data_IF_271553775562
#
_entry.id   IF_271553775562
#
_cell.length_a   1.000
_cell.length_b   1.000
_cell.length_c   1.000
_cell.angle_alpha   90.00
_cell.angle_beta   90.00
_cell.angle_gamma   90.00
#
_symmetry.space_group_name_H-M   'P 1'
#
loop_
_entity.id
_entity.type
_entity.pdbx_description
1 polymer ?
#
# COMPACT_ATOMS: atom_id res chain seq x y z
N UNK A 1 11.38 -15.69 19.95
CA UNK A 1 12.60 -14.71 19.80
C UNK A 1 13.72 -14.70 20.71
N UNK A 2 13.77 -14.98 21.92
CA UNK A 2 14.78 -14.86 22.77
C UNK A 2 15.58 -16.09 22.77
N UNK A 3 14.96 -17.37 22.27
CA UNK A 3 15.79 -18.53 22.18
C UNK A 3 16.72 -18.48 20.80
N UNK A 4 16.16 -17.65 19.73
CA UNK A 4 16.98 -17.82 18.52
C UNK A 4 18.15 -16.71 18.76
N UNK A 5 18.01 -15.43 19.51
CA UNK A 5 18.89 -14.85 19.64
C UNK A 5 19.73 -15.51 20.53
N UNK A 6 19.56 -16.06 21.66
CA UNK A 6 20.53 -16.86 22.08
C UNK A 6 21.22 -17.83 21.60
N UNK A 7 21.04 -18.83 21.02
CA UNK A 7 21.32 -19.16 19.49
C UNK A 7 22.55 -18.75 18.55
N UNK A 8 22.49 -17.08 18.97
CA UNK A 8 23.47 -16.64 18.09
C UNK A 8 23.27 -16.72 16.76
N UNK A 9 21.99 -16.79 15.87
CA UNK A 9 21.58 -17.14 15.29
C UNK A 9 21.12 -16.63 13.95
N UNK A 10 21.11 -15.50 13.37
CA UNK A 10 20.37 -14.42 13.02
C UNK A 10 19.11 -14.96 11.79
N UNK A 11 19.96 -15.85 11.03
CA UNK A 11 18.80 -16.98 10.39
C UNK A 11 17.17 -17.18 11.49
N UNK A 12 17.74 -17.76 11.88
CA UNK A 12 16.61 -18.07 13.27
C UNK A 12 15.71 -16.94 13.58
N UNK A 13 16.38 -15.90 13.81
CA UNK A 13 15.76 -14.80 14.84
C UNK A 13 14.85 -14.40 13.17
N UNK A 14 15.22 -14.09 12.00
CA UNK A 14 14.24 -14.21 10.76
C UNK A 14 13.55 -14.68 10.94
N UNK A 15 13.39 -16.15 10.73
CA UNK A 15 12.28 -17.42 10.28
C UNK A 15 11.41 -16.62 11.72
N UNK A 16 11.52 -17.00 12.84
CA UNK A 16 11.14 -16.23 14.12
C UNK A 16 10.27 -15.16 14.07
N UNK A 17 11.01 -14.17 13.40
CA UNK A 17 10.47 -12.79 13.62
C UNK A 17 9.23 -13.08 11.68
N UNK A 18 9.51 -13.87 11.17
CA UNK A 18 8.41 -13.92 10.14
C UNK A 18 7.31 -14.79 10.48
N UNK A 19 7.38 -15.63 11.36
CA UNK A 19 6.36 -16.80 12.08
C UNK A 19 5.70 -16.01 13.38
N UNK A 20 6.20 -14.68 13.42
CA UNK A 20 5.93 -14.17 14.79
C UNK A 20 4.21 -13.77 14.92
N UNK A 21 3.50 -13.88 15.43
CA UNK A 21 2.25 -13.63 15.62
C UNK A 21 1.47 -12.55 15.47
N UNK A 22 2.26 -11.41 15.37
CA UNK A 22 1.62 -10.14 15.45
C UNK A 22 1.87 -9.79 13.99
N UNK A 23 1.70 -10.95 12.92
CA UNK A 23 2.29 -10.75 11.36
C UNK A 23 0.60 -11.52 11.04
N UNK A 24 -0.13 -12.14 12.26
CA UNK A 24 -1.01 -12.64 11.82
C UNK A 24 -1.05 -14.18 11.61
N UNK A 25 -1.87 -15.23 10.82
CA UNK A 25 -2.30 -16.20 11.13
C UNK A 25 -1.27 -16.91 10.07
N UNK A 26 -0.50 -16.61 9.41
CA UNK A 26 0.66 -16.77 8.32
C UNK A 26 2.08 -16.26 8.40
N UNK A 27 2.53 -16.61 8.65
CA UNK A 27 4.26 -16.11 8.57
C UNK A 27 4.41 -15.48 7.16
N UNK A 28 5.07 -14.15 7.40
CA UNK A 28 5.69 -13.45 6.08
C UNK A 28 5.94 -14.56 5.59
N UNK A 29 6.26 -14.44 4.24
CA UNK A 29 6.49 -14.85 2.96
C UNK A 29 8.13 -15.18 2.87
N UNK A 30 9.39 -15.43 2.26
CA UNK A 30 10.50 -15.59 2.71
C UNK A 30 10.88 -14.86 1.15
N UNK A 31 10.50 -15.07 0.14
CA UNK A 31 10.77 -13.86 -0.90
C UNK A 31 10.96 -12.18 -0.46
N UNK A 32 9.34 -12.05 0.39
CA UNK A 32 9.16 -10.48 0.95
C UNK A 32 10.29 -10.53 1.79
N UNK A 33 10.46 -10.99 2.51
CA UNK A 33 11.74 -10.63 3.71
C UNK A 33 13.05 -10.54 3.34
N UNK A 34 13.23 -11.55 2.38
CA UNK A 34 14.39 -11.60 1.54
C UNK A 34 14.40 -10.33 0.78
N UNK A 35 13.56 -10.10 0.18
CA UNK A 35 13.51 -8.68 -0.42
C UNK A 35 14.01 -6.96 0.62
N UNK A 36 13.46 -7.08 1.77
CA UNK A 36 14.20 -6.40 2.65
C UNK A 36 15.45 -5.85 3.01
N UNK A 37 16.33 -7.45 2.90
CA UNK A 37 17.42 -7.36 3.18
C UNK A 37 18.55 -7.62 2.23
N UNK A 38 17.98 -7.18 0.67
CA UNK A 38 18.42 -7.49 -0.76
C UNK A 38 19.03 -8.78 -0.91
N UNK A 39 18.03 -9.83 -0.55
CA UNK A 39 18.44 -11.09 -0.95
C UNK A 39 17.64 -11.53 -1.77
N UNK A 40 18.31 -12.50 -2.35
CA UNK A 40 16.85 -13.67 -3.16
C UNK A 40 16.35 -14.62 -2.06
N UNK A 41 15.11 -14.85 -2.39
CA UNK A 41 14.39 -16.17 -1.74
C UNK A 41 14.99 -17.18 -1.07
N UNK A 42 16.04 -18.23 -2.23
CA UNK A 42 16.85 -18.78 -1.65
C UNK A 42 17.92 -18.91 -0.75
N UNK A 43 18.55 -17.53 -0.95
CA UNK A 43 19.50 -16.68 -0.60
C UNK A 43 18.66 -16.95 1.37
N UNK A 44 17.93 -16.21 1.26
CA UNK A 44 17.63 -16.16 3.05
C UNK A 44 16.57 -17.78 3.43
N UNK A 45 16.21 -18.25 2.22
CA UNK A 45 15.88 -20.27 2.86
C UNK A 45 17.28 -20.93 3.00
N UNK A 46 18.60 -20.60 2.70
CA UNK A 46 19.76 -20.83 3.11
C UNK A 46 20.76 -20.27 4.36
N UNK A 47 19.63 -18.94 4.78
CA UNK A 47 20.01 -18.48 5.83
C UNK A 47 19.43 -18.78 7.16
N UNK A 48 17.93 -19.12 6.52
CA UNK A 48 16.95 -19.41 8.08
C UNK A 48 17.44 -21.21 8.14
N UNK A 49 18.12 -21.98 7.31
CA UNK A 49 18.30 -23.80 7.24
C UNK A 49 19.61 -24.05 7.56
N UNK A 50 20.58 -22.82 6.96
CA UNK A 50 21.99 -22.97 6.97
C UNK A 50 22.78 -23.06 8.54
N UNK A 51 24.63 -22.61 8.52
CA UNK A 51 24.98 -22.28 9.54
C UNK A 51 24.58 -20.67 9.72
N UNK A 52 25.34 -20.63 10.90
CA UNK A 52 25.12 -19.09 11.13
C UNK A 52 25.52 -17.84 10.43
N UNK A 53 25.35 -17.05 10.59
CA UNK A 53 26.14 -15.86 9.70
C UNK A 53 27.10 -15.16 10.51
N UNK A 54 28.84 -15.13 10.39
CA UNK A 54 29.54 -14.60 10.64
C UNK A 54 29.92 -13.15 9.76
N UNK A 55 29.27 -12.55 9.04
CA UNK A 55 29.59 -11.04 8.50
C UNK A 55 28.60 -10.42 9.65
N UNK A 56 29.42 -9.62 10.64
CA UNK A 56 29.05 -8.66 11.53
C UNK A 56 28.33 -7.39 10.67
N UNK A 57 28.82 -7.09 9.53
CA UNK A 57 28.07 -6.08 8.72
C UNK A 57 26.89 -6.70 8.32
N UNK A 58 26.59 -7.60 7.93
CA UNK A 58 25.02 -7.86 7.58
C UNK A 58 24.24 -8.16 8.79
N UNK A 59 24.87 -8.94 9.88
CA UNK A 59 24.05 -8.90 11.29
C UNK A 59 24.21 -7.55 11.47
N UNK A 60 24.38 -6.78 11.80
CA UNK A 60 24.02 -5.28 12.74
C UNK A 60 22.86 -4.48 11.22
N UNK A 61 23.81 -4.67 10.00
CA UNK A 61 22.42 -4.30 9.05
C UNK A 61 21.25 -4.49 9.10
N UNK A 62 20.87 -6.06 9.24
CA UNK A 62 19.82 -6.76 9.62
C UNK A 62 18.73 -6.43 10.97
N UNK A 63 19.87 -6.89 12.11
CA UNK A 63 19.09 -5.88 13.34
C UNK A 63 18.71 -4.80 13.78
N UNK A 64 19.04 -3.49 12.80
CA UNK A 64 18.83 -2.21 12.38
C UNK A 64 17.79 -2.04 11.27
N UNK A 65 17.18 -3.13 10.62
CA UNK A 65 16.41 -3.32 10.01
C UNK A 65 14.55 -3.96 10.69
N UNK A 66 15.42 -4.77 11.19
CA UNK A 66 14.20 -5.74 12.42
C UNK A 66 13.81 -5.11 13.47
N UNK A 67 14.55 -3.53 13.65
CA UNK A 67 14.37 -3.26 15.30
C UNK A 67 14.67 -4.07 16.53
N UNK A 68 15.79 -5.06 16.38
CA UNK A 68 16.26 -6.01 17.17
C UNK A 68 17.00 -5.12 18.28
N UNK A 69 16.72 -4.84 19.64
CA UNK A 69 17.24 -4.22 20.75
C UNK A 69 18.41 -4.97 20.92
N UNK A 70 19.39 -3.88 21.12
CA UNK A 70 21.38 -3.93 21.76
C UNK A 70 20.90 -5.16 22.59
N UNK A 71 20.25 -4.99 23.62
CA UNK A 71 21.09 -5.89 24.96
C UNK A 71 19.90 -7.38 24.40
N UNK A 72 19.44 -7.44 23.40
CA UNK A 72 19.09 -8.79 23.01
C UNK A 72 20.25 -9.29 22.14
N UNK A 73 21.19 -8.80 21.68
CA UNK A 73 22.03 -8.90 20.26
C UNK A 73 23.39 -9.51 21.52
N UNK A 74 23.83 -10.37 20.46
CA UNK A 74 25.38 -10.86 20.95
C UNK A 74 26.35 -10.76 20.58
N UNK A 75 26.51 -9.57 19.71
CA UNK A 75 27.09 -9.06 19.21
C UNK A 75 26.78 -7.08 19.30
N UNK A 76 27.98 -6.49 19.61
CA UNK A 76 27.50 -5.05 19.82
C UNK A 76 27.48 -4.78 18.04
N UNK A 77 26.54 -3.61 18.68
CA UNK A 77 25.86 -3.16 17.61
C UNK A 77 27.37 -1.92 18.04
N UNK A 78 27.83 -1.27 17.07
CA UNK A 78 28.77 0.03 17.01
C UNK A 78 27.98 0.99 17.80
N UNK A 79 28.42 1.70 19.42
CA UNK A 79 28.23 2.47 20.26
C UNK A 79 28.14 4.00 19.30
N UNK A 80 26.72 4.19 19.62
CA UNK A 80 26.61 5.60 19.46
C UNK A 80 27.21 7.02 19.82
N UNK A 81 28.30 6.83 18.78
CA UNK A 81 29.54 7.16 19.33
C UNK A 81 29.20 8.74 18.40
N UNK A 82 29.58 9.95 19.18
CA UNK A 82 29.67 11.39 18.74
C UNK A 82 30.13 11.29 17.16
N UNK A 83 29.73 11.58 15.68
CA UNK A 83 30.22 11.79 14.65
C UNK A 83 31.86 11.64 14.23
N UNK A 84 32.51 10.31 13.80
CA UNK A 84 33.57 10.62 13.41
C UNK A 84 33.68 9.58 12.53
N UNK A 85 33.46 9.69 11.16
CA UNK A 85 33.90 9.04 10.19
C UNK A 85 34.55 7.64 9.86
N UNK A 86 33.58 7.16 8.89
CA UNK A 86 33.58 5.66 8.11
C UNK A 86 32.92 4.83 8.84
N UNK A 87 31.79 4.30 8.90
CA UNK A 87 30.96 3.12 8.02
C UNK A 87 29.69 3.05 8.14
N UNK A 88 28.76 4.29 8.89
CA UNK A 88 27.28 4.23 9.65
C UNK A 88 26.15 4.69 8.64
N UNK A 89 27.41 4.93 7.07
CA UNK A 89 26.37 5.67 6.30
C UNK A 89 24.61 4.66 5.03
N UNK A 90 24.79 3.20 5.50
CA UNK A 90 23.60 2.60 5.03
C UNK A 90 22.56 2.41 5.23
N UNK A 91 22.27 2.51 6.84
CA UNK A 91 21.27 2.41 7.34
C UNK A 91 19.83 3.28 7.29
N UNK A 92 20.87 5.08 6.90
CA UNK A 92 20.03 6.55 6.65
C UNK A 92 20.60 6.84 5.61
N UNK A 93 21.05 6.30 4.51
CA UNK A 93 21.51 6.98 2.97
C UNK A 93 19.78 6.60 2.38
N UNK A 94 19.56 7.78 1.68
CA UNK A 94 18.72 7.71 0.61
C UNK A 94 18.45 6.44 0.12
N UNK A 95 19.43 5.94 -0.28
CA UNK A 95 19.31 4.72 -1.30
C UNK A 95 18.55 3.65 -0.39
N UNK A 96 19.16 3.60 0.80
CA UNK A 96 18.76 2.39 1.25
C UNK A 96 17.30 2.57 2.00
N UNK A 97 16.52 4.19 1.98
CA UNK A 97 15.19 4.48 2.06
C UNK A 97 14.80 3.96 1.10
N UNK A 98 15.05 4.02 -0.76
CA UNK A 98 14.15 3.97 -1.33
C UNK A 98 14.32 2.53 -1.85
N UNK A 99 15.48 1.97 -1.50
CA UNK A 99 14.75 0.18 -1.67
C UNK A 99 14.39 -0.40 -0.91
N UNK A 100 14.58 -0.53 0.30
CA UNK A 100 13.62 -0.62 2.05
C UNK A 100 11.65 0.00 0.89
N UNK A 101 11.49 1.42 0.57
CA UNK A 101 10.13 1.45 0.49
C UNK A 101 9.95 0.75 -1.10
N UNK A 102 10.75 0.33 -1.96
CA UNK A 102 10.27 -0.33 -3.12
C UNK A 102 10.23 -1.85 -2.76
N UNK A 103 10.57 -2.78 -1.80
CA UNK A 103 10.51 -3.70 -1.04
C UNK A 103 9.68 -3.61 -0.68
N UNK A 104 9.02 -2.43 0.34
CA UNK A 104 7.43 -2.81 0.76
C UNK A 104 6.13 -2.26 0.15
N UNK A 105 6.40 -1.92 -1.16
CA UNK A 105 5.46 -1.51 -2.09
C UNK A 105 5.51 -2.80 -3.05
N UNK A 106 6.41 -3.82 -3.43
CA UNK A 106 6.77 -4.71 -4.28
C UNK A 106 5.54 -5.92 -3.04
N UNK A 107 5.49 -5.87 -1.44
CA UNK A 107 5.06 -6.64 -0.75
C UNK A 107 3.44 -6.09 -0.45
N UNK A 108 3.20 -4.59 -0.38
CA UNK A 108 1.63 -4.16 0.01
C UNK A 108 0.65 -5.02 -1.14
N UNK A 109 1.19 -4.69 -2.76
CA UNK A 109 0.31 -5.09 -4.03
C UNK A 109 0.12 -6.40 -3.48
N UNK A 110 0.96 -7.65 -3.02
CA UNK A 110 0.83 -8.69 -2.86
C UNK A 110 0.15 -9.39 -1.78
N UNK A 111 0.50 -8.98 -0.44
CA UNK A 111 0.00 -9.22 0.81
C UNK A 111 -1.15 -8.83 1.06
N UNK A 112 -1.24 -7.09 1.09
CA UNK A 112 -1.98 -6.33 1.81
C UNK A 112 -0.67 -5.51 3.00
N UNK A 113 -1.40 -4.66 3.13
CA UNK A 113 -0.73 -3.39 4.05
C UNK A 113 -0.79 -3.65 5.55
N UNK A 114 -1.68 -4.98 5.89
CA UNK A 114 -1.59 -4.55 7.29
C UNK A 114 -0.69 -5.28 8.23
N UNK A 115 -0.14 -6.18 7.42
CA UNK A 115 1.07 -6.97 8.32
C UNK A 115 2.39 -6.08 7.77
N UNK A 116 2.56 -5.05 7.29
CA UNK A 116 3.76 -4.05 7.37
C UNK A 116 3.62 -3.00 7.81
N UNK A 117 2.03 -2.08 8.18
CA UNK A 117 2.22 -0.91 9.07
C UNK A 117 2.60 -0.99 10.29
N UNK A 118 2.89 -1.98 11.12
CA UNK A 118 3.99 -1.95 12.23
C UNK A 118 5.43 -1.80 11.95
N UNK A 119 5.87 -2.57 10.89
CA UNK A 119 7.28 -2.54 10.70
C UNK A 119 7.42 -1.23 10.08
N UNK A 120 7.00 -0.57 8.97
CA UNK A 120 7.38 1.07 8.44
C UNK A 120 7.23 1.68 9.72
N UNK A 121 5.82 1.88 10.59
CA UNK A 121 6.27 2.29 11.91
C UNK A 121 7.29 2.42 13.23
N UNK A 122 8.14 1.12 13.00
CA UNK A 122 8.69 1.07 13.57
C UNK A 122 10.10 1.89 13.37
N UNK A 123 9.93 1.67 11.70
CA UNK A 123 11.44 2.12 11.00
C UNK A 123 11.19 3.56 11.15
N UNK A 124 9.96 4.50 10.83
CA UNK A 124 9.66 5.98 10.82
C UNK A 124 9.96 6.42 12.58
N UNK A 125 9.59 5.66 13.50
CA UNK A 125 9.66 5.92 14.78
C UNK A 125 11.70 6.01 15.13
N UNK A 126 12.24 5.41 14.94
CA UNK A 126 13.43 5.21 15.08
C UNK A 126 14.21 5.81 13.82
N UNK A 127 13.88 6.71 13.00
CA UNK A 127 14.64 7.13 12.29
C UNK A 127 13.70 8.92 13.03
N UNK A 128 13.07 9.33 13.56
CA UNK A 128 12.34 10.60 14.46
C UNK A 128 13.75 10.89 15.36
N UNK A 129 14.54 9.52 16.00
CA UNK A 129 14.82 9.49 17.30
C UNK A 129 16.64 10.23 16.61
N UNK A 130 16.87 9.74 15.73
CA UNK A 130 18.09 9.82 15.15
C UNK A 130 18.33 11.18 14.85
N UNK A 131 17.15 11.96 14.69
CA UNK A 131 16.89 13.25 13.80
C UNK A 131 17.23 14.53 14.77
N UNK A 132 16.91 14.03 15.99
CA UNK A 132 16.65 14.89 17.54
C UNK A 132 18.27 15.35 17.57
N UNK A 133 19.07 14.86 17.35
CA UNK A 133 20.66 14.50 17.36
C UNK A 133 21.64 15.43 16.33
N UNK A 134 21.32 15.68 14.72
CA UNK A 134 21.44 16.03 14.06
C UNK A 134 20.77 17.42 13.27
N UNK A 135 22.31 18.65 12.20
CA UNK A 135 21.04 19.44 11.40
C UNK A 135 20.27 18.84 10.28
N UNK A 136 19.95 19.72 9.65
CA UNK A 136 18.72 20.09 8.48
C UNK A 136 18.82 19.02 7.56
N UNK A 137 17.60 18.09 7.69
CA UNK A 137 17.64 17.34 6.04
C UNK A 137 18.05 17.61 5.48
N UNK A 138 18.82 17.23 4.09
CA UNK A 138 19.00 17.19 2.81
C UNK A 138 17.55 17.14 2.37
N UNK A 139 17.18 17.82 1.02
CA UNK A 139 16.06 17.75 0.34
C UNK A 139 15.75 16.12 -0.17
N UNK A 140 16.77 15.55 -0.66
CA UNK A 140 16.60 13.68 -0.73
C UNK A 140 16.17 12.99 0.60
N UNK A 141 16.62 13.41 1.51
CA UNK A 141 16.15 12.65 2.67
C UNK A 141 14.80 13.15 3.39
N UNK A 142 14.21 14.05 3.60
CA UNK A 142 13.01 14.80 3.33
C UNK A 142 11.99 14.12 2.21
N UNK A 143 12.13 13.67 0.87
CA UNK A 143 11.63 13.09 0.27
C UNK A 143 11.32 11.28 0.37
N UNK A 144 12.64 11.17 0.83
CA UNK A 144 12.28 9.59 1.08
C UNK A 144 11.52 9.60 2.21
N UNK A 145 11.16 10.47 3.51
CA UNK A 145 10.54 10.19 4.68
C UNK A 145 9.32 10.48 3.92
N UNK A 146 9.04 11.43 3.26
CA UNK A 146 7.40 11.71 2.88
C UNK A 146 6.84 10.47 2.15
N UNK A 147 7.83 9.87 1.33
CA UNK A 147 7.31 8.82 0.63
C UNK A 147 7.31 7.44 1.96
N UNK A 148 7.72 7.18 2.44
CA UNK A 148 7.99 5.95 3.65
C UNK A 148 6.28 6.76 4.70
N UNK A 149 6.17 7.60 4.50
CA UNK A 149 4.87 8.31 5.48
C UNK A 149 3.54 8.32 4.33
N UNK A 150 3.97 8.31 3.51
CA UNK A 150 2.91 8.20 2.43
C UNK A 150 1.91 6.70 2.54
N UNK A 151 3.76 6.09 2.36
CA UNK A 151 2.83 3.92 2.45
C UNK A 151 2.45 3.95 4.05
N UNK A 152 2.73 4.55 4.56
CA UNK A 152 2.42 4.26 6.23
C UNK A 152 1.36 4.37 6.18
N UNK A 153 0.85 5.82 5.65
CA UNK A 153 -0.47 6.25 5.55
C UNK A 153 -1.39 5.46 4.80
N UNK A 154 -1.33 4.84 3.74
CA UNK A 154 -1.98 3.88 2.83
C UNK A 154 -1.89 2.60 3.74
N UNK A 155 -1.04 2.32 4.55
CA UNK A 155 -1.08 0.56 5.25
C UNK A 155 -1.78 0.76 7.13
N UNK A 156 -2.02 1.98 7.06
CA UNK A 156 -2.76 2.47 7.92
C UNK A 156 -4.11 2.57 7.70
N UNK A 157 -4.53 3.07 6.40
CA UNK A 157 -5.72 2.51 6.09
C UNK A 157 -6.02 1.34 5.76
N UNK A 158 -5.21 0.75 5.64
CA UNK A 158 -5.80 -0.82 5.07
C UNK A 158 -5.94 -1.32 6.21
N UNK A 159 -5.30 -1.07 7.62
CA UNK A 159 -5.64 -1.44 8.68
C UNK A 159 -7.15 -0.93 9.51
N UNK A 160 -7.24 0.06 8.70
CA UNK A 160 -9.02 0.70 9.20
C UNK A 160 -8.81 1.56 9.97
N UNK A 161 -7.36 2.08 10.22
CA UNK A 161 -7.07 3.07 11.14
C UNK A 161 -6.80 4.29 10.82
N UNK A 162 -8.36 4.91 10.66
CA UNK A 162 -8.27 6.49 9.98
C UNK A 162 -7.79 7.31 10.49
N UNK A 163 -7.45 7.59 11.61
CA UNK A 163 -6.72 8.90 12.62
C UNK A 163 -5.21 8.40 12.16
N UNK A 164 -4.39 6.99 12.16
CA UNK A 164 -3.24 7.21 11.84
C UNK A 164 -2.81 7.37 10.39
N UNK A 165 -3.69 7.37 9.26
CA UNK A 165 -3.48 7.17 7.55
C UNK A 165 -4.00 8.91 7.77
N UNK A 166 -4.72 9.58 8.07
CA UNK A 166 -4.50 11.14 8.29
C UNK A 166 -3.47 11.57 8.71
N UNK A 167 -2.97 11.47 9.83
CA UNK A 167 -1.49 11.48 10.36
C UNK A 167 -0.40 11.65 9.52
N UNK A 168 -0.16 10.61 9.26
CA UNK A 168 0.66 10.29 8.13
C UNK A 168 1.08 10.96 6.82
N UNK A 169 -0.19 11.37 6.30
CA UNK A 169 -0.37 11.77 5.14
C UNK A 169 -0.29 13.36 5.48
N UNK A 170 -0.41 13.85 6.55
CA UNK A 170 -0.15 15.36 7.14
C UNK A 170 1.05 15.32 6.74
N UNK A 171 1.77 14.79 7.53
CA UNK A 171 3.64 14.94 7.67
C UNK A 171 4.02 14.26 6.27
N UNK A 172 3.69 13.48 5.92
CA UNK A 172 3.51 13.60 4.55
C UNK A 172 4.24 14.66 3.67
N UNK A 173 2.93 15.55 3.42
CA UNK A 173 2.45 16.77 2.64
C UNK A 173 3.50 17.53 3.04
N UNK A 174 3.75 17.66 4.69
CA UNK A 174 4.82 18.41 5.74
C UNK A 174 6.09 18.37 4.91
N UNK A 175 6.84 17.04 4.82
CA UNK A 175 8.06 16.89 4.21
C UNK A 175 8.39 16.63 2.88
N UNK A 176 7.52 16.72 2.41
CA UNK A 176 7.60 16.82 0.28
C UNK A 176 7.60 18.23 0.07
N UNK A 177 6.70 18.87 0.81
CA UNK A 177 6.79 20.51 0.94
C UNK A 177 8.24 21.10 0.94
N UNK A 178 9.24 20.64 1.61
CA UNK A 178 10.01 21.19 2.03
C UNK A 178 11.19 20.59 1.48
N UNK A 179 11.27 19.21 0.82
CA UNK A 179 12.10 18.33 0.00
C UNK A 179 12.08 18.81 -1.27
N UNK A 180 11.49 20.35 -1.61
CA UNK A 180 11.20 20.88 -2.98
C UNK A 180 11.08 20.29 -4.37
N UNK A 181 10.64 18.37 -4.19
CA UNK A 181 10.66 17.94 -5.01
C UNK A 181 8.66 18.02 -5.47
N UNK A 182 8.42 18.89 -6.66
CA UNK A 182 7.20 19.40 -6.84
C UNK A 182 6.49 17.84 -7.56
N UNK A 183 6.86 16.86 -7.89
CA UNK A 183 6.23 15.38 -8.40
C UNK A 183 5.69 14.88 -7.19
N UNK A 184 6.82 14.77 -5.96
CA UNK A 184 6.43 13.91 -4.84
C UNK A 184 4.99 14.75 -4.27
N UNK A 185 5.34 15.93 -3.94
CA UNK A 185 4.66 16.88 -3.06
C UNK A 185 3.14 17.02 -4.05
N UNK A 186 3.08 16.63 -5.25
CA UNK A 186 1.72 16.92 -5.92
C UNK A 186 1.21 14.95 -5.70
N UNK A 187 2.24 14.53 -5.70
CA UNK A 187 1.85 12.44 -5.19
C UNK A 187 0.72 12.56 -4.42
N UNK A 188 1.39 13.16 -3.49
CA UNK A 188 0.95 13.44 -1.51
C UNK A 188 -0.40 13.87 -1.80
N UNK A 189 -0.72 14.70 -2.61
CA UNK A 189 -2.13 15.84 -2.66
C UNK A 189 -3.08 14.38 -3.54
N UNK A 190 -2.96 13.82 -4.40
CA UNK A 190 -3.23 12.69 -5.19
C UNK A 190 -3.80 11.48 -4.15
N UNK A 191 -2.40 11.58 -2.90
CA UNK A 191 -3.03 10.27 -2.52
C UNK A 191 -4.06 10.77 -0.97
N UNK A 192 -4.13 12.20 -0.56
CA UNK A 192 -4.72 12.72 0.55
C UNK A 192 -6.22 13.03 -0.33
N UNK A 193 -6.40 13.08 -1.72
CA UNK A 193 -7.95 13.21 -2.53
C UNK A 193 -8.50 12.17 -2.16
N UNK A 194 -7.84 10.94 -2.13
CA UNK A 194 -7.99 9.57 -2.43
C UNK A 194 -8.51 9.21 -0.76
N UNK A 195 -7.55 9.44 0.30
CA UNK A 195 -8.54 9.34 1.37
C UNK A 195 -10.11 10.13 1.70
N UNK A 196 -9.90 11.52 1.30
CA UNK A 196 -11.25 11.89 1.43
C UNK A 196 -11.95 11.21 0.79
N UNK A 197 -11.85 11.24 -0.61
CA UNK A 197 -12.94 10.64 -1.05
C UNK A 197 -13.48 8.71 -0.77
N UNK A 198 -12.46 8.35 -0.24
CA UNK A 198 -12.51 6.96 0.86
C UNK A 198 -14.08 7.44 2.05
N UNK A 199 -13.58 8.34 2.27
CA UNK A 199 -14.42 9.02 3.71
C UNK A 199 -15.57 9.73 3.09
N UNK A 200 -16.39 9.67 2.06
CA UNK A 200 -17.04 10.55 1.62
C UNK A 200 -16.83 11.88 1.48
N UNK A 201 -15.88 12.69 1.62
CA UNK A 201 -15.79 13.62 1.80
C UNK A 201 -15.35 14.53 -0.26
N UNK A 202 -16.14 14.25 -0.69
CA UNK A 202 -15.88 14.88 -2.03
C UNK A 202 -15.13 16.65 -2.09
N UNK A 203 -15.52 17.35 -1.12
CA UNK A 203 -14.97 18.48 -1.74
C UNK A 203 -13.68 18.81 -0.74
N UNK A 204 -12.96 17.90 0.19
CA UNK A 204 -11.62 17.61 0.72
C UNK A 204 -10.92 17.16 -0.55
N UNK A 205 -11.84 16.10 -1.42
CA UNK A 205 -11.11 15.42 -2.18
C UNK A 205 -10.95 16.64 -3.37
N UNK A 206 -11.87 17.21 -4.00
CA UNK A 206 -11.85 17.66 -4.90
C UNK A 206 -10.44 18.85 -4.67
N UNK A 207 -10.59 19.79 -3.56
CA UNK A 207 -9.63 20.64 -2.97
C UNK A 207 -8.35 20.14 -3.28
N UNK A 208 -8.11 18.71 -2.46
CA UNK A 208 -6.85 18.09 -2.67
C UNK A 208 -5.98 17.79 -4.06
N UNK A 209 -7.01 17.46 -4.76
CA UNK A 209 -6.51 17.12 -6.22
C UNK A 209 -6.53 18.12 -7.65
N UNK A 210 -7.06 19.41 -6.93
CA UNK A 210 -6.79 20.64 -7.26
C UNK A 210 -5.45 21.26 -6.44
N UNK A 211 -5.10 21.19 -6.00
CA UNK A 211 -3.84 21.42 -4.90
C UNK A 211 -2.68 20.88 -5.96
N UNK A 212 -2.74 19.44 -5.63
CA UNK A 212 -1.46 18.35 -6.71
C UNK A 212 -1.83 19.08 -7.90
N UNK A 213 -2.75 19.40 -8.81
CA UNK A 213 -2.58 20.06 -10.31
C UNK A 213 -1.92 21.32 -10.20
N UNK A 214 -2.42 22.24 -9.37
CA UNK A 214 -1.07 23.57 -8.72
C UNK A 214 -0.09 23.35 -8.89
N UNK A 215 0.27 22.50 -8.12
CA UNK A 215 1.76 22.16 -8.08
C UNK A 215 2.71 21.53 -8.89
N UNK A 216 1.90 20.74 -10.19
CA UNK A 216 2.41 20.71 -11.70
C UNK A 216 2.74 21.82 -12.36
N UNK A 217 2.23 22.89 -12.39
CA UNK A 217 1.99 23.81 -13.23
C UNK A 217 3.54 24.23 -14.13
N UNK A 218 4.16 24.53 -12.43
CA UNK A 218 5.86 24.76 -12.26
C UNK A 218 6.52 23.84 -12.54
N UNK A 219 6.39 22.87 -12.67
CA UNK A 219 7.51 21.45 -11.94
C UNK A 219 7.76 20.79 -13.45
N UNK A 220 8.48 19.67 -13.61
CA UNK A 220 8.92 19.16 -14.52
C UNK A 220 7.46 17.80 -14.66
N UNK A 221 7.27 18.15 -16.50
CA UNK A 221 6.21 17.25 -16.99
C UNK A 221 6.29 15.92 -17.24
N UNK A 222 5.21 15.42 -15.96
CA UNK A 222 5.28 14.11 -16.27
C UNK A 222 3.78 13.28 -16.19
N UNK A 223 3.41 13.13 -17.36
CA UNK A 223 2.23 12.88 -17.62
C UNK A 223 1.20 11.32 -16.97
N UNK A 224 1.49 11.05 -16.62
CA UNK A 224 0.95 9.43 -15.80
C UNK A 224 0.45 10.16 -14.17
N UNK A 225 1.66 11.20 -13.70
CA UNK A 225 1.10 12.23 -12.35
C UNK A 225 0.15 13.17 -12.38
N UNK A 226 0.32 13.39 -13.83
CA UNK A 226 -1.01 14.43 -14.19
C UNK A 226 -2.22 13.21 -14.24
N UNK A 227 -2.19 12.73 -15.10
CA UNK A 227 -3.31 11.86 -15.43
C UNK A 227 -3.86 11.37 -13.96
N UNK A 228 -3.26 11.03 -13.12
CA UNK A 228 -3.76 10.51 -11.81
C UNK A 228 -4.56 11.26 -10.81
N UNK A 229 -3.52 12.47 -10.60
CA UNK A 229 -4.60 13.97 -10.34
C UNK A 229 -5.83 14.01 -10.99
N UNK A 230 -6.16 14.55 -12.02
CA UNK A 230 -7.25 14.43 -13.13
C UNK A 230 -7.94 13.01 -12.52
N UNK A 231 -7.15 12.14 -13.05
CA UNK A 231 -8.59 10.82 -12.22
C UNK A 231 -9.02 11.51 -11.11
N UNK A 232 -8.50 11.55 -9.88
CA UNK A 232 -8.70 12.16 -8.28
C UNK A 232 -9.88 13.08 -8.65
N UNK A 233 -9.93 14.05 -9.36
CA UNK A 233 -10.40 15.40 -9.57
C UNK A 233 -11.71 14.86 -10.24
N UNK A 234 -11.54 14.32 -11.38
CA UNK A 234 -12.97 13.45 -11.45
C UNK A 234 -13.69 12.60 -11.12
N UNK A 235 -13.04 11.96 -10.10
CA UNK A 235 -13.90 11.32 -8.91
C UNK A 235 -14.16 11.96 -7.84
N UNK A 236 -13.65 13.04 -7.24
CA UNK A 236 -14.55 14.25 -6.73
C UNK A 236 -15.47 14.84 -7.34
N UNK A 237 -15.49 15.29 -8.73
CA UNK A 237 -16.88 16.35 -9.32
C UNK A 237 -17.58 15.15 -9.18
N UNK A 238 -17.56 13.82 -9.47
CA UNK A 238 -18.39 12.77 -9.97
C UNK A 238 -19.40 12.94 -8.30
N UNK A 239 -18.43 12.76 -6.94
CA UNK A 239 -18.98 12.52 -5.86
C UNK A 239 -20.23 13.51 -5.31
N UNK A 240 -19.55 14.98 -6.00
CA UNK A 240 -20.23 16.22 -5.71
C UNK A 240 -21.53 16.22 -7.12
N UNK A 241 -21.82 15.52 -7.84
CA UNK A 241 -23.28 15.22 -8.67
C UNK A 241 -22.74 15.49 -9.71
N UNK A 242 -21.71 16.49 -10.21
CA UNK A 242 -20.99 17.15 -11.38
C UNK A 242 -20.16 16.11 -12.39
N UNK A 243 -21.12 15.60 -13.40
CA UNK A 243 -20.92 14.17 -13.97
C UNK A 243 -20.48 14.68 -15.33
N UNK A 244 -20.91 15.45 -15.91
CA UNK A 244 -20.29 15.57 -17.18
C UNK A 244 -18.68 16.43 -17.25
N UNK A 245 -18.56 17.15 -16.35
CA UNK A 245 -17.50 17.68 -15.92
C UNK A 245 -16.19 16.49 -15.25
N UNK A 246 -17.19 15.11 -14.79
CA UNK A 246 -16.05 14.13 -13.86
C UNK A 246 -15.55 13.54 -15.83
N UNK A 247 -16.83 13.28 -16.18
CA UNK A 247 -16.43 12.56 -17.69
C UNK A 247 -15.21 13.03 -18.33
N UNK A 248 -15.61 14.27 -18.58
CA UNK A 248 -14.33 15.49 -19.50
C UNK A 248 -13.04 15.89 -18.97
N UNK A 249 -13.04 15.88 -17.22
CA UNK A 249 -11.97 15.45 -17.32
C UNK A 249 -11.25 14.25 -16.95
N UNK A 250 -11.82 12.82 -17.17
CA UNK A 250 -11.35 12.01 -17.38
C UNK A 250 -10.86 11.58 -18.49
N UNK A 251 -11.58 12.08 -19.93
CA UNK A 251 -10.93 11.94 -20.97
C UNK A 251 -9.60 12.84 -21.58
N UNK A 252 -9.52 13.94 -20.56
CA UNK A 252 -8.26 14.59 -20.46
C UNK A 252 -7.20 13.89 -19.62
N UNK A 253 -7.59 13.06 -18.45
CA UNK A 253 -6.23 12.80 -17.90
C UNK A 253 -5.97 11.32 -18.81
N UNK A 254 -6.83 10.95 -19.87
CA UNK A 254 -6.33 9.32 -20.65
C UNK A 254 -5.52 10.21 -21.65
N UNK A 255 -5.66 11.30 -22.12
CA UNK A 255 -4.93 12.26 -23.21
C UNK A 255 -3.46 12.22 -22.33
N UNK A 256 -3.30 12.76 -21.37
CA UNK A 256 -2.49 13.26 -20.42
C UNK A 256 -0.95 12.15 -20.49
N UNK A 257 -1.67 10.57 -20.97
CA UNK A 257 -0.51 9.37 -20.71
C UNK A 257 0.38 9.77 -22.06
N UNK A 258 -0.31 10.22 -22.87
CA UNK A 258 0.58 10.80 -24.13
C UNK A 258 1.44 12.12 -24.24
N UNK A 259 1.43 12.97 -22.85
CA UNK A 259 2.32 14.00 -23.04
C UNK A 259 3.84 13.71 -22.92
N UNK A 260 4.32 14.15 -22.70
CA UNK A 260 6.12 14.07 -22.96
C UNK A 260 6.60 14.33 -21.50
N UNK A 261 7.79 12.87 -21.07
CA UNK A 261 7.61 12.34 -20.13
C UNK A 261 9.30 12.80 -19.75
N UNK A 262 9.46 14.48 -18.73
CA UNK A 262 10.36 14.54 -18.14
C UNK A 262 11.06 13.41 -17.38
N UNK A 263 12.21 13.68 -16.63
CA UNK A 263 12.78 12.75 -15.68
C UNK A 263 11.64 12.48 -14.16
N UNK A 264 10.80 11.30 -14.13
CA UNK A 264 10.23 11.00 -13.35
C UNK A 264 10.81 11.26 -11.67
N UNK A 265 10.59 12.33 -10.67
CA UNK A 265 11.35 11.65 -9.34
C UNK A 265 11.34 10.14 -8.88
N UNK A 266 12.24 9.65 -8.29
CA UNK A 266 12.38 8.42 -8.41
C UNK A 266 11.68 7.89 -7.35
N UNK A 267 10.37 8.90 -6.12
CA UNK A 267 9.94 8.72 -5.23
C UNK A 267 8.37 8.27 -5.88
N UNK A 268 8.50 8.64 -6.80
CA UNK A 268 6.76 8.28 -7.56
C UNK A 268 6.71 6.82 -7.49
N UNK A 269 5.24 6.65 -6.66
CA UNK A 269 4.72 5.18 -7.29
C UNK A 269 4.13 5.52 -8.17
N UNK A 270 4.08 4.35 -8.97
CA UNK A 270 3.94 3.81 -10.12
C UNK A 270 2.31 4.03 -11.00
N UNK A 271 1.94 5.01 -11.68
CA UNK A 271 -0.02 4.98 -12.01
C UNK A 271 0.50 4.79 -13.50
N UNK A 272 -0.17 3.73 -14.15
CA UNK A 272 -0.42 3.01 -15.41
C UNK A 272 -1.98 3.04 -16.11
N UNK A 273 -1.82 2.41 -17.15
CA UNK A 273 -3.00 2.16 -18.34
C UNK A 273 -4.23 1.17 -16.84
N UNK A 274 -4.13 0.77 -16.69
CA UNK A 274 -4.34 -0.59 -15.29
C UNK A 274 -4.77 0.59 -14.33
N UNK A 275 -3.98 1.15 -13.44
CA UNK A 275 -4.33 1.89 -12.84
C UNK A 275 -5.43 3.16 -12.33
N UNK A 276 -4.93 3.31 -13.83
CA UNK A 276 -6.27 4.53 -14.65
C UNK A 276 -7.66 4.29 -14.93
N UNK A 277 -7.50 2.54 -15.26
CA UNK A 277 -9.09 2.06 -15.61
C UNK A 277 -9.48 1.82 -14.14
N UNK A 278 -8.93 1.57 -13.42
CA UNK A 278 -9.26 1.30 -11.91
C UNK A 278 -9.93 2.81 -11.20
N UNK A 279 -9.61 3.61 -11.43
CA UNK A 279 -9.90 5.07 -11.06
C UNK A 279 -10.95 5.36 -11.92
N UNK A 280 -10.84 5.47 -13.15
CA UNK A 280 -12.01 5.69 -13.86
C UNK A 280 -13.11 4.49 -13.68
N UNK A 281 -12.99 3.45 -13.44
CA UNK A 281 -14.71 2.62 -13.07
C UNK A 281 -15.33 3.36 -11.65
N UNK A 282 -13.96 3.30 -11.10
CA UNK A 282 -14.73 4.18 -9.35
C UNK A 282 -15.43 5.20 -9.75
N UNK A 283 -15.10 5.87 -10.80
CA UNK A 283 -15.82 7.58 -11.10
C UNK A 283 -17.15 7.12 -11.70
N UNK A 284 -16.98 6.27 -12.70
CA UNK A 284 -18.50 6.33 -13.17
C UNK A 284 -19.29 5.31 -12.45
N UNK A 285 -18.77 4.56 -11.26
CA UNK A 285 -19.66 3.95 -10.95
C UNK A 285 -20.54 4.90 -9.87
N UNK A 286 -19.83 5.96 -9.62
CA UNK A 286 -20.49 7.34 -8.42
C UNK A 286 -21.22 8.00 -9.81
N UNK A 287 -20.56 7.86 -10.88
CA UNK A 287 -22.05 8.77 -11.56
C UNK A 287 -22.99 8.15 -12.19
N UNK A 288 -23.01 6.67 -11.35
CA UNK A 288 -24.21 6.10 -12.02
C UNK A 288 -23.86 4.47 -13.17
N UNK A 289 -22.79 5.22 -14.22
CA UNK A 289 -22.80 4.75 -15.47
C UNK A 289 -22.06 3.04 -15.36
N UNK A 290 -23.15 2.07 -15.41
CA UNK A 290 -22.62 0.75 -14.89
C UNK A 290 -22.46 0.40 -16.12
N UNK A 291 -22.35 0.71 -17.64
CA UNK A 291 -22.25 0.55 -18.78
C UNK A 291 -20.51 0.67 -18.52
N UNK A 292 -20.33 1.96 -18.70
CA UNK A 292 -18.63 2.34 -19.27
C UNK A 292 -17.97 1.56 -17.54
N UNK A 293 -18.24 1.54 -16.46
CA UNK A 293 -17.63 1.16 -15.36
C UNK A 293 -17.31 -0.63 -15.72
N UNK A 294 -18.37 -1.08 -16.05
CA UNK A 294 -17.83 -2.45 -16.80
C UNK A 294 -16.76 -2.71 -17.75
N UNK A 295 -16.80 -1.44 -18.94
CA UNK A 295 -15.82 -1.49 -19.77
C UNK A 295 -14.67 -1.12 -19.33
N UNK A 296 -14.51 -0.49 -17.91
CA UNK A 296 -13.01 0.05 -17.58
C UNK A 296 -12.57 -1.09 -16.53
N UNK A 297 -13.48 -1.90 -16.27
CA UNK A 297 -12.72 -3.20 -15.31
C UNK A 297 -12.43 -4.17 -15.90
N UNK A 298 -13.08 -4.42 -17.38
CA UNK A 298 -12.91 -5.79 -18.06
C UNK A 298 -11.61 -5.88 -18.61
N UNK A 299 -11.16 -4.16 -18.82
CA UNK A 299 -9.68 -3.88 -19.04
C UNK A 299 -8.84 -4.59 -18.15
N UNK A 300 -9.05 -4.07 -16.98
CA UNK A 300 -8.29 -4.87 -15.49
C UNK A 300 -8.36 -6.37 -15.14
N UNK A 301 -9.83 -6.75 -15.80
CA UNK A 301 -9.01 -8.37 -15.95
C UNK A 301 -9.28 -9.01 -16.52
N UNK A 302 -9.02 -8.47 -17.94
CA UNK A 302 -7.59 -8.75 -18.69
C UNK A 302 -6.31 -8.86 -18.71
N UNK A 303 -6.25 -7.79 -18.40
CA UNK A 303 -4.31 -7.72 -17.75
C UNK A 303 -4.01 -8.40 -16.49
N UNK A 304 -3.86 -9.92 -16.96
CA UNK A 304 -3.53 -10.78 -15.93
C UNK A 304 -2.33 -10.15 -15.08
N UNK A 305 -2.25 -10.11 -14.07
CA UNK A 305 -1.03 -9.86 -13.74
C UNK A 305 -0.79 -10.03 -12.11
N UNK A 306 0.40 -11.22 -11.88
CA UNK A 306 1.05 -11.63 -10.37
C UNK A 306 1.55 -10.62 -9.50
N UNK A 307 1.82 -9.26 -9.89
CA UNK A 307 2.05 -8.73 -9.03
C UNK A 307 0.81 -7.50 -8.42
N UNK A 308 -0.23 -7.23 -8.95
CA UNK A 308 -0.75 -6.48 -8.50
C UNK A 308 -2.56 -7.58 -7.63
N UNK A 309 -1.94 -8.33 -7.00
CA UNK A 309 -2.88 -9.03 -6.41
C UNK A 309 -4.09 -8.23 -5.84
N UNK A 310 -3.53 -7.61 -4.85
CA UNK A 310 -4.80 -6.84 -4.29
C UNK A 310 -5.55 -5.81 -4.60
N UNK A 311 -4.88 -5.00 -5.70
CA UNK A 311 -5.78 -4.01 -6.65
C UNK A 311 -6.66 -4.91 -7.66
N UNK A 312 -6.08 -5.64 -8.03
CA UNK A 312 -7.15 -6.82 -9.15
C UNK A 312 -7.95 -7.20 -8.06
N UNK A 313 -8.27 -7.74 -7.01
CA UNK A 313 -8.94 -8.56 -6.37
C UNK A 313 -10.52 -7.23 -6.15
N UNK A 314 -9.46 -6.12 -5.36
CA UNK A 314 -10.88 -5.17 -5.36
C UNK A 314 -11.72 -4.38 -6.83
N UNK A 315 -10.53 -4.49 -7.72
CA UNK A 315 -11.38 -4.49 -9.31
C UNK A 315 -12.22 -5.32 -9.20
N UNK A 316 -11.98 -6.55 -9.37
CA UNK A 316 -13.29 -7.89 -9.52
C UNK A 316 -14.23 -7.71 -8.19
N UNK A 317 -13.97 -7.87 -7.01
CA UNK A 317 -15.28 -6.87 -6.24
C UNK A 317 -15.96 -5.98 -6.93
N UNK A 318 -15.20 -4.84 -7.68
CA UNK A 318 -15.72 -3.60 -8.17
C UNK A 318 -17.10 -4.36 -8.77
N UNK A 319 -16.82 -5.46 -10.11
CA UNK A 319 -17.04 -5.57 -11.35
C UNK A 319 -18.52 -6.38 -10.59
N UNK A 320 -18.14 -7.46 -9.74
CA UNK A 320 -18.87 -8.17 -8.81
C UNK A 320 -20.04 -7.33 -8.92
N UNK A 321 -20.16 -5.92 -7.83
CA UNK A 321 -21.53 -5.13 -7.75
C UNK A 321 -21.70 -4.82 -8.84
N UNK A 322 -21.14 -4.01 -9.81
CA UNK A 322 -22.00 -3.29 -10.99
C UNK A 322 -22.65 -4.30 -11.91
N UNK A 323 -21.78 -5.83 -11.83
CA UNK A 323 -22.88 -7.36 -12.61
C UNK A 323 -23.86 -7.72 -11.41
N UNK A 324 -24.21 -7.63 -10.59
CA UNK A 324 -25.29 -7.57 -9.48
C UNK A 324 -26.39 -6.43 -9.59
N UNK A 325 -25.57 -5.31 -9.49
CA UNK A 325 -26.34 -4.50 -9.96
C UNK A 325 -27.61 -4.37 -11.36
N UNK A 326 -26.78 -4.96 -12.33
CA UNK A 326 -27.37 -5.19 -13.76
C UNK A 326 -28.19 -6.55 -13.71
N UNK A 327 -28.49 -6.85 -12.61
CA UNK A 327 -29.02 -8.73 -12.81
C UNK A 327 -27.97 -9.86 -13.36
N UNK A 328 -26.80 -9.59 -13.54
CA UNK A 328 -26.01 -10.88 -14.22
C UNK A 328 -25.60 -11.52 -12.94
N UNK A 329 -26.31 -12.60 -12.53
CA UNK A 329 -25.77 -13.25 -11.46
C UNK A 329 -25.40 -14.51 -11.85
N UNK A 330 -25.28 -14.75 -12.74
CA UNK A 330 -24.03 -15.98 -12.95
C UNK A 330 -22.38 -15.43 -13.19
N UNK A 331 -22.46 -14.53 -13.58
CA UNK A 331 -20.73 -13.91 -13.85
C UNK A 331 -20.78 -13.30 -12.64
N UNK A 332 -21.53 -12.68 -11.69
CA UNK A 332 -21.29 -12.53 -10.83
C UNK A 332 -20.70 -13.35 -9.44
N UNK A 333 -21.18 -14.74 -9.25
CA UNK A 333 -21.23 -15.81 -8.63
C UNK A 333 -19.56 -16.05 -9.24
N UNK A 334 -19.90 -16.59 -10.70
CA UNK A 334 -17.92 -16.88 -11.23
C UNK A 334 -16.87 -15.61 -10.40
N UNK A 335 -17.23 -14.89 -10.97
CA UNK A 335 -15.80 -13.65 -10.79
C UNK A 335 -15.70 -14.10 -9.04
N UNK A 336 -16.68 -13.90 -8.32
CA UNK A 336 -16.66 -14.00 -6.64
C UNK A 336 -16.30 -15.28 -6.23
N UNK A 337 -16.40 -16.55 -7.35
CA UNK A 337 -15.82 -17.71 -6.62
C UNK A 337 -14.05 -16.98 -6.89
N UNK A 338 -13.92 -16.55 -7.60
CA UNK A 338 -12.09 -16.36 -8.45
C UNK A 338 -11.53 -15.79 -7.45
N UNK A 339 -12.25 -14.76 -7.22
CA UNK A 339 -12.01 -13.43 -5.81
C UNK A 339 -11.21 -14.37 -4.74
N UNK A 340 -12.64 -14.83 -4.08
CA UNK A 340 -12.56 -15.69 -3.13
C UNK A 340 -10.99 -16.91 -3.10
N UNK A 341 -11.58 -17.98 -4.06
CA UNK A 341 -9.81 -18.87 -4.22
C UNK A 341 -8.49 -18.24 -4.45
N UNK A 342 -8.65 -17.04 -5.39
CA UNK A 342 -7.16 -16.30 -5.72
C UNK A 342 -6.63 -15.51 -4.48
N UNK A 343 -7.48 -15.07 -3.40
CA UNK A 343 -7.20 -14.35 -1.85
C UNK A 343 -7.14 -14.46 -0.90
N UNK A 344 -7.45 -16.23 -0.45
CA UNK A 344 -7.44 -16.89 0.33
C UNK A 344 -6.26 -15.69 1.85
N UNK A 345 -5.01 -15.34 1.23
CA UNK A 345 -4.06 -15.04 1.91
C UNK A 345 -3.24 -13.37 1.59
N UNK A 346 -4.40 -12.78 1.44
CA UNK A 346 -4.64 -11.16 1.34
C UNK A 346 -5.07 -10.78 2.63
N UNK A 347 -4.58 -9.94 3.20
CA UNK A 347 -4.94 -9.37 4.30
C UNK A 347 -4.89 -7.75 4.30
N UNK A 348 -6.05 -7.30 4.03
CA UNK A 348 -6.40 -6.10 3.65
C UNK A 348 -8.30 -5.76 4.47
N UNK A 349 -8.48 -5.12 5.39
CA UNK A 349 -9.81 -4.85 6.14
C UNK A 349 -10.58 -3.87 5.02
N UNK A 350 -9.73 -3.51 4.00
CA UNK A 350 -10.56 -2.82 3.34
C UNK A 350 -11.39 -3.90 2.36
N UNK A 351 -10.43 -4.37 1.43
CA UNK A 351 -10.69 -5.65 1.01
C UNK A 351 -11.76 -6.70 1.51
N UNK A 352 -11.63 -6.88 3.01
CA UNK A 352 -12.93 -7.53 3.62
C UNK A 352 -14.35 -6.81 4.25
N UNK A 353 -13.91 -5.42 4.08
CA UNK A 353 -15.04 -4.46 4.00
C UNK A 353 -15.60 -4.87 2.52
N UNK A 354 -15.39 -4.91 1.49
CA UNK A 354 -15.57 -4.93 -0.13
C UNK A 354 -16.19 -6.54 0.02
N UNK A 355 -15.92 -7.27 0.45
CA UNK A 355 -16.63 -8.39 0.90
C UNK A 355 -17.55 -8.81 1.06
N UNK A 356 -17.81 -8.07 2.25
CA UNK A 356 -18.93 -8.08 3.29
C UNK A 356 -20.33 -7.02 2.88
N UNK A 357 -19.26 -6.13 1.83
CA UNK A 357 -20.86 -5.55 1.04
C UNK A 357 -21.21 -6.29 -0.07
N UNK A 358 -20.32 -6.96 -0.97
CA UNK A 358 -20.94 -8.33 -1.80
C UNK A 358 -21.89 -9.24 -1.28
N UNK A 359 -21.78 -9.35 0.11
CA UNK A 359 -22.27 -10.37 0.87
C UNK A 359 -23.78 -9.84 1.03
N UNK A 360 -23.69 -8.75 1.46
CA UNK A 360 -24.76 -7.81 1.59
C UNK A 360 -25.82 -7.71 0.10
N UNK A 361 -25.21 -7.30 -1.01
CA UNK A 361 -25.98 -7.13 -2.33
C UNK A 361 -26.42 -8.69 -2.67
N UNK A 362 -25.60 -9.88 -2.84
CA UNK A 362 -26.24 -10.68 -2.74
C UNK A 362 -27.38 -11.06 -2.12
N UNK A 363 -27.62 -11.47 -0.78
CA UNK A 363 -28.40 -11.81 -0.10
C UNK A 363 -30.04 -11.39 -0.85
N UNK A 364 -30.75 -10.33 -1.37
CA UNK A 364 -31.57 -10.54 -2.30
C UNK A 364 -32.14 -11.46 -3.47
N UNK A 365 -31.07 -11.94 -3.92
CA UNK A 365 -30.99 -13.37 -4.84
C UNK A 365 -30.95 -14.56 -4.33
N UNK A 366 -30.67 -14.42 -3.33
CA UNK A 366 -30.64 -15.92 -2.40
C UNK A 366 -31.69 -17.02 -3.00
N UNK A 367 -33.29 -16.54 -3.20
CA UNK A 367 -34.20 -17.01 -3.41
C UNK A 367 -34.38 -17.51 -5.12
N UNK A 368 -33.32 -16.26 -5.76
CA UNK A 368 -33.71 -16.82 -7.23
C UNK A 368 -32.37 -17.46 -7.72
N UNK A 369 -31.42 -17.30 -7.19
CA UNK A 369 -30.53 -18.28 -7.62
C UNK A 369 -29.83 -19.10 -6.86
N UNK A 370 -29.57 -20.17 -6.93
CA UNK A 370 -29.38 -21.41 -6.50
C UNK A 370 -27.93 -21.64 -5.80
N UNK A 371 -27.14 -20.98 -6.67
CA UNK A 371 -25.68 -20.81 -5.84
C UNK A 371 -25.54 -19.89 -5.27
N UNK A 372 -26.81 -18.88 -4.73
CA UNK A 372 -25.90 -17.32 -3.99
C UNK A 372 -25.92 -17.53 -2.44
N UNK A 373 -27.09 -18.90 -2.22
CA UNK A 373 -26.49 -19.10 -0.15
C UNK A 373 -25.78 -19.52 0.13
N UNK A 374 -24.89 -20.41 -0.97
CA UNK A 374 -23.86 -20.96 -0.55
C UNK A 374 -22.49 -20.57 -1.21
N UNK A 375 -22.67 -19.26 -1.41
CA UNK A 375 -21.89 -18.22 -1.90
C UNK A 375 -21.69 -17.21 -0.83
N UNK A 376 -22.95 -16.68 -0.27
CA UNK A 376 -23.00 -16.00 0.98
C UNK A 376 -22.22 -16.51 2.45
N UNK A 377 -22.97 -17.99 2.54
CA UNK A 377 -21.57 -18.47 3.71
C UNK A 377 -20.23 -18.20 3.09
N UNK A 378 -19.86 -18.82 2.29
CA UNK A 378 -18.32 -18.57 2.05
C UNK A 378 -17.85 -17.69 2.15
N UNK A 379 -18.57 -16.41 1.51
CA UNK A 379 -18.08 -14.65 1.59
C UNK A 379 -17.79 -14.63 2.98
N UNK A 380 -19.02 -15.00 4.16
CA UNK A 380 -18.99 -14.80 5.49
C UNK A 380 -17.92 -15.25 6.17
N UNK A 381 -17.91 -16.28 5.96
CA UNK A 381 -16.40 -17.35 6.42
C UNK A 381 -15.30 -16.82 6.12
N UNK A 382 -14.98 -16.51 5.16
CA UNK A 382 -13.99 -15.65 4.14
C UNK A 382 -13.63 -14.01 4.71
N UNK A 383 -14.40 -13.23 5.48
CA UNK A 383 -14.59 -12.05 6.02
C UNK A 383 -14.29 -12.58 7.84
N UNK A 384 -15.18 -13.33 8.12
CA UNK A 384 -14.35 -13.59 9.78
C UNK A 384 -13.11 -13.85 9.82
N UNK A 385 -12.50 -15.22 8.74
CA UNK A 385 -11.23 -15.24 8.73
C UNK A 385 -10.05 -14.38 8.92
N UNK A 386 -10.95 -12.61 8.39
CA UNK A 386 -10.32 -11.78 7.75
C UNK A 386 -10.25 -11.08 9.24
N UNK A 387 -10.99 -10.59 9.68
CA UNK A 387 -11.54 -9.68 10.60
C UNK A 387 -11.02 -9.75 11.73
N UNK A 388 -10.31 -10.84 12.73
CA UNK A 388 -9.49 -11.21 13.35
C UNK A 388 -8.45 -10.39 13.56
N UNK A 389 -8.07 -10.00 12.62
CA UNK A 389 -6.50 -9.09 11.70
C UNK A 389 -7.02 -8.00 12.39
N UNK A 390 -7.80 -7.02 12.97
CA UNK A 390 -8.54 -6.06 13.22
C UNK A 390 -8.50 -6.58 14.99
N UNK A 391 -9.59 -7.08 15.09
CA UNK A 391 -9.40 -7.02 16.61
C UNK A 391 -7.90 -7.08 17.56
N UNK A 392 -7.05 -8.03 16.99
CA UNK A 392 -5.62 -7.90 17.89
C UNK A 392 -4.48 -5.89 17.66
N UNK A 393 -5.07 -5.64 16.89
CA UNK A 393 -4.51 -4.41 16.69
C UNK A 393 -5.43 -3.30 17.98
N UNK A 394 -6.52 -3.55 18.34
CA UNK A 394 -7.58 -2.67 19.28
C UNK A 394 -7.57 -2.67 20.66
N UNK A 395 -6.38 -3.94 21.11
CA UNK A 395 -6.08 -4.45 22.29
C UNK A 395 -4.42 -4.10 22.41
N UNK A 396 -4.19 -2.78 22.60
CA UNK A 396 -2.59 -2.21 22.93
C UNK A 396 -2.45 -0.72 22.43
N UNK A 397 -3.31 0.03 22.92
CA UNK A 397 -2.94 1.38 23.13
C UNK A 397 -3.11 1.93 24.51
#
# INVERSE_FOLDING_TARGET
MRAALSARHMGRVIRVYRHHSHHGARPLAQDVVAGWMGQTQAQLSRLENGPPLRNIERLIAWAVLLGIPEDLLWFSLPPAEPAASTSSNHANSPDFDLDFLRSLRRADRRVGGGHLYAAISAYLAKSLRAESQNDAFSPTALAARASLNEMAGWMAHDTGSAIAAHKHLLTASELAERSADSQLAAQIYAGRSHLASHHGNANEALTYAFQGLEILKDGPVYGPLKARLMAMQARGLASSGRHVEATQTLSRAEQSFSIGLDRASTWLSPFDEISFAIESARCFQRIGDLTETHQRLQIVVDAESQERVRSQALARLMLVTTLLGRDHLDEACGITREVLDRTADLGSAVFAAQLAHVSILMRPHASRHAEVPALIIRIDDAVRQRNWINIVNNVSI
#
